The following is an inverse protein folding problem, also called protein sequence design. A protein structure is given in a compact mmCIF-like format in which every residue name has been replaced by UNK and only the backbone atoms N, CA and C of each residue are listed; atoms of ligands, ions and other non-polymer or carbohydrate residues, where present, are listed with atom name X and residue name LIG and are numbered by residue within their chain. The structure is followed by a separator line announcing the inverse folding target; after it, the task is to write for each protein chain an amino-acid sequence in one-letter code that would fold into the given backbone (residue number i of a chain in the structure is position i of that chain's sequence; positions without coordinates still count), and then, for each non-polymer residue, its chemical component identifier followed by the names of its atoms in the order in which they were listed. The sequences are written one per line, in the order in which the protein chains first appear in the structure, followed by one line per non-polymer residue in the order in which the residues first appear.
data_IF_170322170295
#
_entry.id   IF_170322170295
#
_cell.length_a   1.000
_cell.length_b   1.000
_cell.length_c   1.000
_cell.angle_alpha   90.00
_cell.angle_beta   90.00
_cell.angle_gamma   90.00
#
_symmetry.space_group_name_H-M   'P 1'
#
loop_
_entity.id
_entity.type
_entity.pdbx_description
1 polymer ?
#
# COMPACT_ATOMS: atom_id res chain seq x y z
N UNK A 1 7.69 18.88 9.15
CA UNK A 1 8.16 19.36 7.42
C UNK A 1 8.91 20.37 7.52
N UNK A 2 9.91 20.89 6.69
CA UNK A 2 10.40 21.84 7.12
C UNK A 2 10.73 22.94 5.72
N UNK A 3 9.94 21.83 4.13
CA UNK A 3 10.10 22.05 2.77
C UNK A 3 8.54 23.48 2.69
N UNK A 4 8.69 24.32 1.85
CA UNK A 4 7.74 24.71 1.59
C UNK A 4 6.38 24.41 1.43
N UNK A 5 5.25 24.81 1.83
CA UNK A 5 4.13 24.12 1.47
C UNK A 5 3.10 24.79 0.79
N UNK A 6 2.37 23.89 0.17
CA UNK A 6 0.83 25.06 -0.33
C UNK A 6 -0.29 24.14 0.15
N UNK A 7 -0.99 24.43 1.25
CA UNK A 7 -2.12 23.84 1.64
C UNK A 7 -3.51 24.32 0.88
N UNK A 8 -3.91 22.70 0.95
CA UNK A 8 -5.47 22.56 0.24
C UNK A 8 -6.35 22.46 1.12
N UNK A 9 -7.25 23.72 0.79
CA UNK A 9 -8.52 23.16 1.70
C UNK A 9 -9.60 22.53 1.26
N UNK A 10 -10.02 21.46 1.36
CA UNK A 10 -11.31 20.67 0.86
C UNK A 10 -12.96 21.22 1.09
N UNK A 11 -13.21 21.71 -0.15
CA UNK A 11 -14.80 22.05 0.02
C UNK A 11 -15.48 21.80 -0.95
N UNK A 12 -15.38 20.53 -0.96
CA UNK A 12 -16.20 19.28 -1.70
C UNK A 12 -15.79 19.36 -3.44
N UNK A 13 -14.34 18.92 -3.24
CA UNK A 13 -13.44 18.69 -4.36
C UNK A 13 -13.51 17.27 -4.20
N UNK A 14 -13.45 16.08 -5.65
CA UNK A 14 -13.35 14.96 -5.57
C UNK A 14 -11.44 14.83 -6.07
N UNK A 15 -11.08 15.88 -6.54
CA UNK A 15 -9.78 16.40 -7.52
C UNK A 15 -8.49 16.65 -6.55
N UNK A 16 -8.58 16.84 -5.05
CA UNK A 16 -7.84 17.37 -4.15
C UNK A 16 -6.96 16.30 -3.88
N UNK A 17 -6.68 15.13 -3.60
CA UNK A 17 -5.35 14.13 -4.38
C UNK A 17 -4.48 14.45 -5.44
N UNK A 18 -5.10 14.68 -6.64
CA UNK A 18 -4.73 14.82 -7.79
C UNK A 18 -4.15 15.96 -8.22
N UNK A 19 -4.60 17.29 -7.12
CA UNK A 19 -4.20 18.67 -7.01
C UNK A 19 -3.26 18.54 -6.42
N UNK A 20 -2.85 17.54 -5.12
CA UNK A 20 -1.82 17.73 -4.36
C UNK A 20 -0.83 16.65 -4.97
N UNK A 21 -0.67 15.77 -5.71
CA UNK A 21 -0.05 15.34 -6.22
C UNK A 21 0.83 15.58 -7.40
N UNK A 22 -0.15 16.27 -8.46
CA UNK A 22 0.23 17.41 -9.77
C UNK A 22 1.21 18.94 -8.83
N UNK A 23 1.03 19.33 -7.88
CA UNK A 23 1.87 20.40 -7.23
C UNK A 23 3.36 19.26 -6.61
N UNK A 24 3.15 18.65 -5.88
CA UNK A 24 4.57 17.62 -5.07
C UNK A 24 5.31 17.20 -6.80
N UNK A 25 4.92 16.48 -7.50
CA UNK A 25 5.23 16.38 -8.92
C UNK A 25 6.51 17.51 -9.19
N UNK A 26 6.13 18.87 -9.11
CA UNK A 26 7.04 20.31 -9.21
C UNK A 26 7.99 20.51 -8.05
N UNK A 27 7.65 19.70 -6.79
CA UNK A 27 8.71 19.40 -5.82
C UNK A 27 8.45 20.74 -4.79
N UNK A 28 6.96 21.05 -4.97
CA UNK A 28 6.66 21.74 -3.48
C UNK A 28 5.59 20.89 -2.72
N UNK A 29 5.85 20.49 -1.33
CA UNK A 29 4.98 19.82 -0.63
C UNK A 29 3.40 20.42 -0.60
N UNK A 30 2.85 19.36 -0.27
CA UNK A 30 1.31 19.73 -0.06
C UNK A 30 0.46 18.94 1.19
N UNK A 31 -0.36 19.82 1.87
CA UNK A 31 -1.64 18.87 2.58
C UNK A 31 -2.59 19.63 2.25
N UNK A 32 -3.74 18.15 2.29
CA UNK A 32 -5.29 18.31 2.42
C UNK A 32 -5.67 18.75 3.94
N UNK A 33 -6.38 19.62 3.78
CA UNK A 33 -7.27 19.91 5.20
C UNK A 33 -8.72 19.88 4.91
N UNK A 34 -9.62 20.38 6.02
CA UNK A 34 -10.43 20.29 6.03
C UNK A 34 -11.14 21.83 6.07
N UNK A 35 -12.09 22.46 5.47
CA UNK A 35 -12.46 23.88 4.94
C UNK A 35 -12.55 24.91 6.50
N UNK A 36 -13.21 24.28 7.60
CA UNK A 36 -13.03 24.68 8.97
C UNK A 36 -11.72 24.41 9.65
N UNK A 37 -10.66 24.70 8.93
CA UNK A 37 -9.18 24.72 10.01
C UNK A 37 -9.21 25.96 11.13
N UNK A 38 -8.94 25.85 12.02
CA UNK A 38 -8.65 26.44 13.24
C UNK A 38 -7.12 27.50 12.86
N UNK A 39 -7.41 28.97 13.34
CA UNK A 39 -6.69 29.28 13.65
C UNK A 39 -5.17 28.83 14.22
N UNK A 40 -5.53 28.10 15.32
CA UNK A 40 -4.06 27.22 15.97
C UNK A 40 -3.44 26.45 14.96
N UNK A 41 -4.30 25.52 14.16
CA UNK A 41 -3.57 24.58 13.48
C UNK A 41 -3.05 25.06 12.19
N UNK A 42 -3.50 26.21 11.95
CA UNK A 42 -3.11 27.27 10.77
C UNK A 42 -1.89 27.67 11.20
N UNK A 43 -1.54 28.20 12.25
CA UNK A 43 0.02 28.69 13.35
C UNK A 43 0.71 27.68 13.31
N UNK A 44 -0.06 26.08 13.02
CA UNK A 44 1.25 25.34 13.68
C UNK A 44 1.99 24.87 11.98
N UNK A 45 1.95 25.11 10.72
CA UNK A 45 2.48 25.20 9.28
C UNK A 45 3.21 26.48 9.12
N UNK A 46 3.75 26.57 9.77
CA UNK A 46 4.89 27.49 9.10
C UNK A 46 5.42 28.14 8.20
N UNK A 47 5.59 27.18 7.49
CA UNK A 47 5.77 26.89 5.96
C UNK A 47 5.41 26.81 5.07
N UNK A 48 4.03 26.96 5.00
CA UNK A 48 2.65 27.24 4.51
C UNK A 48 2.56 28.72 3.61
N UNK A 49 3.20 28.29 2.53
CA UNK A 49 3.42 29.72 0.96
C UNK A 49 2.07 30.40 0.84
N UNK A 50 0.95 29.33 0.65
CA UNK A 50 -0.31 29.76 -0.17
C UNK A 50 -1.35 28.80 0.54
N UNK A 51 -2.77 29.23 0.24
CA UNK A 51 -3.95 28.14 0.47
C UNK A 51 -4.33 28.20 -1.03
N UNK A 52 -5.11 27.08 -1.25
CA UNK A 52 -5.85 26.97 -2.41
C UNK A 52 -7.29 26.70 -1.61
N UNK A 53 -8.03 27.33 -2.08
CA UNK A 53 -9.40 26.89 -1.78
C UNK A 53 -10.41 25.99 -3.05
N UNK A 54 -10.46 24.53 -2.32
CA UNK A 54 -10.75 23.67 -3.84
C UNK A 54 -12.51 23.31 -3.72
N UNK A 55 -13.16 24.08 -4.45
CA UNK A 55 -14.86 23.67 -4.01
C UNK A 55 -15.07 22.25 -5.66
N UNK A 56 -16.22 21.79 -5.52
CA UNK A 56 -16.25 21.06 -6.41
C UNK A 56 -17.75 20.74 -6.37
N UNK A 57 -18.30 19.35 -7.04
CA UNK A 57 -19.81 18.42 -6.88
C UNK A 57 -20.84 19.20 -5.55
N UNK A 58 -19.39 18.53 -4.38
CA UNK A 58 -20.21 18.54 -3.13
C UNK A 58 -19.88 19.70 -2.68
N UNK A 59 -19.87 20.41 -2.89
CA UNK A 59 -19.66 22.35 -2.05
C UNK A 59 -20.97 22.85 -1.49
N UNK A 60 -21.80 22.13 -1.90
CA UNK A 60 -23.05 22.42 -1.34
C UNK A 60 -23.58 21.70 -0.56
N UNK A 61 -23.62 21.83 0.84
CA UNK A 61 -23.94 21.26 1.73
C UNK A 61 -25.14 21.88 2.69
N UNK A 62 -26.79 20.91 2.53
CA UNK A 62 -28.18 21.42 2.92
C UNK A 62 -28.34 22.71 2.60
N UNK A 63 -28.18 22.71 1.19
CA UNK A 63 -28.34 24.25 0.16
C UNK A 63 -27.37 25.48 0.84
N UNK A 64 -26.22 25.18 1.03
CA UNK A 64 -25.48 26.17 1.80
C UNK A 64 -24.14 25.97 1.09
N UNK A 65 -23.51 26.57 0.37
CA UNK A 65 -22.09 26.42 -0.04
C UNK A 65 -20.82 26.82 0.49
N UNK A 66 -20.18 25.57 1.05
CA UNK A 66 -19.33 25.10 2.18
C UNK A 66 -17.88 26.46 2.12
N UNK A 67 -17.65 27.04 2.83
CA UNK A 67 -16.57 28.27 2.95
C UNK A 67 -15.46 27.97 3.85
N UNK A 68 -14.78 28.60 3.62
CA UNK A 68 -13.12 28.03 4.56
C UNK A 68 -13.60 29.24 5.98
N UNK A 69 -13.01 28.86 6.85
CA UNK A 69 -12.75 29.67 8.36
C UNK A 69 -12.24 31.08 8.15
N UNK A 70 -12.73 31.81 9.12
CA UNK A 70 -12.30 32.95 8.95
C UNK A 70 -10.92 33.18 9.12
N UNK A 71 -10.01 32.29 9.75
CA UNK A 71 -8.67 32.33 10.06
C UNK A 71 -8.00 32.10 8.91
N UNK A 72 -8.39 31.53 7.74
CA UNK A 72 -7.98 31.74 6.24
C UNK A 72 -7.77 32.67 5.49
N UNK A 73 -8.73 33.38 5.65
CA UNK A 73 -8.80 34.50 5.17
C UNK A 73 -7.69 35.55 5.86
N UNK A 74 -7.97 35.31 6.78
CA UNK A 74 -7.34 36.72 7.65
C UNK A 74 -5.67 36.04 8.14
N UNK A 75 -5.08 35.28 7.46
CA UNK A 75 -3.72 34.30 7.67
C UNK A 75 -2.53 35.18 6.74
N UNK A 76 -3.04 36.25 5.64
CA UNK A 76 -2.41 37.29 4.94
C UNK A 76 -1.09 35.83 3.86
N UNK A 77 -1.89 34.82 3.84
CA UNK A 77 -0.81 33.88 2.30
C UNK A 77 -2.27 34.25 1.22
N UNK A 78 -0.93 33.93 0.28
CA UNK A 78 -1.98 34.06 -0.86
C UNK A 78 -3.02 33.22 -0.85
N UNK A 79 -4.03 33.39 -1.98
CA UNK A 79 -5.42 32.45 -1.42
C UNK A 79 -5.72 32.49 -2.91
N UNK A 80 -5.74 30.83 -3.49
CA UNK A 80 -6.57 30.90 -4.83
C UNK A 80 -7.58 29.88 -4.49
N UNK A 81 -9.14 30.57 -4.97
CA UNK A 81 -9.87 29.75 -5.00
C UNK A 81 -10.18 29.18 -6.30
N UNK A 82 -11.12 27.93 -6.35
CA UNK A 82 -11.42 27.04 -7.58
C UNK A 82 -12.58 26.75 -7.06
N UNK A 83 -13.42 26.62 -8.57
CA UNK A 83 -14.55 26.22 -8.53
C UNK A 83 -15.57 26.77 -7.29
N UNK A 84 -15.27 28.10 -6.29
CA UNK A 84 -15.53 28.63 -5.25
C UNK A 84 -15.98 30.12 -5.53
N UNK A 85 -17.27 30.34 -5.33
CA UNK A 85 -17.84 31.66 -4.92
C UNK A 85 -17.94 32.20 -6.15
N UNK A 86 -18.37 31.57 -7.39
CA UNK A 86 -17.91 32.64 -8.73
C UNK A 86 -16.86 32.02 -9.14
N UNK A 87 -15.78 32.18 -8.57
CA UNK A 87 -14.43 31.41 -9.26
C UNK A 87 -14.73 30.43 -10.54
N UNK A 88 -13.73 30.34 -11.35
CA UNK A 88 -13.53 29.37 -12.40
C UNK A 88 -12.97 28.10 -11.83
N UNK A 89 -13.34 26.92 -12.25
CA UNK A 89 -12.53 25.47 -12.32
C UNK A 89 -11.77 25.75 -13.00
N UNK A 90 -10.67 25.36 -12.18
CA UNK A 90 -9.26 24.40 -12.99
C UNK A 90 -9.89 23.87 -14.26
N UNK A 91 -9.13 23.80 -15.40
CA UNK A 91 -8.70 22.81 -16.66
C UNK A 91 -8.65 21.61 -16.31
N UNK A 92 -9.30 20.82 -17.05
CA UNK A 92 -9.45 19.44 -16.38
C UNK A 92 -8.15 19.22 -16.73
N UNK A 93 -7.53 19.17 -17.71
CA UNK A 93 -5.95 18.56 -18.41
C UNK A 93 -5.36 19.64 -19.02
N UNK A 94 -3.73 19.16 -19.10
CA UNK A 94 -3.11 19.76 -20.22
C UNK A 94 -2.62 21.01 -19.68
N UNK A 95 -1.64 21.68 -20.95
CA UNK A 95 -0.69 22.88 -20.21
C UNK A 95 -1.87 24.23 -19.66
N UNK A 96 -2.74 24.49 -19.85
CA UNK A 96 -3.02 25.34 -18.92
C UNK A 96 -3.59 25.51 -17.99
N UNK A 97 -3.93 23.67 -17.31
CA UNK A 97 -3.73 23.30 -15.99
C UNK A 97 -2.59 23.54 -15.34
N UNK A 98 -1.72 22.72 -16.01
CA UNK A 98 -0.02 23.19 -15.73
C UNK A 98 0.11 24.48 -15.35
N UNK A 99 0.01 25.28 -16.66
CA UNK A 99 0.44 26.62 -16.00
C UNK A 99 -0.07 27.37 -14.75
N UNK A 100 -1.60 27.24 -14.66
CA UNK A 100 -2.33 27.82 -13.63
C UNK A 100 -1.54 27.12 -12.46
N UNK A 101 -1.51 26.07 -11.97
CA UNK A 101 -1.16 25.70 -10.66
C UNK A 101 0.63 26.78 -10.67
N UNK A 102 1.61 26.16 -11.78
CA UNK A 102 2.87 26.68 -11.67
C UNK A 102 2.78 28.57 -11.39
N UNK A 103 2.14 29.14 -11.77
CA UNK A 103 2.12 30.69 -11.99
C UNK A 103 1.28 30.91 -10.71
N UNK A 104 0.24 29.74 -9.74
CA UNK A 104 -0.45 30.13 -8.36
C UNK A 104 1.01 29.91 -7.25
N UNK A 105 1.70 28.70 -7.35
CA UNK A 105 2.86 28.08 -6.47
C UNK A 105 4.06 28.97 -6.75
N UNK A 106 4.84 28.81 -7.86
CA UNK A 106 5.86 29.83 -8.07
C UNK A 106 5.54 31.35 -7.95
N UNK A 107 4.81 31.67 -8.66
CA UNK A 107 4.28 33.18 -9.38
C UNK A 107 3.97 33.54 -8.22
N UNK A 108 2.91 33.65 -7.79
CA UNK A 108 1.97 34.43 -6.79
C UNK A 108 2.94 33.63 -5.43
N UNK A 109 2.90 32.49 -4.84
CA UNK A 109 3.73 31.89 -3.30
C UNK A 109 4.42 32.12 -3.38
N UNK A 110 5.77 32.21 -4.49
CA UNK A 110 6.67 32.13 -4.43
C UNK A 110 7.66 30.77 -3.54
N UNK A 111 6.71 29.72 -3.88
CA UNK A 111 7.57 28.37 -2.67
C UNK A 111 8.39 28.11 -3.54
N UNK A 112 9.59 27.31 -2.98
CA UNK A 112 10.53 26.48 -3.45
C UNK A 112 10.40 25.23 -3.53
N UNK A 113 10.78 24.80 -4.91
CA UNK A 113 10.93 23.34 -5.03
C UNK A 113 11.75 22.42 -4.00
N UNK A 114 11.91 22.46 -2.81
CA UNK A 114 12.23 21.80 -1.68
C UNK A 114 11.70 20.52 -1.46
N UNK A 115 10.94 20.12 -2.09
CA UNK A 115 10.50 18.77 -1.86
C UNK A 115 10.66 17.71 -2.62
N UNK A 116 11.43 16.27 -1.98
CA UNK A 116 11.75 15.59 -2.54
C UNK A 116 12.71 14.20 -1.69
N UNK A 117 12.68 13.05 -1.94
CA UNK A 117 12.71 11.86 -0.66
C UNK A 117 14.19 12.00 0.16
N UNK A 118 14.92 12.73 -0.14
CA UNK A 118 16.23 12.90 0.60
C UNK A 118 16.09 13.89 1.83
N UNK A 119 15.12 15.24 0.99
CA UNK A 119 14.45 16.17 2.19
C UNK A 119 13.70 15.49 3.40
N UNK A 120 13.03 14.62 2.94
CA UNK A 120 12.06 13.69 3.46
C UNK A 120 12.44 13.10 4.42
N UNK A 121 13.21 12.04 4.19
CA UNK A 121 14.00 11.54 4.74
C UNK A 121 14.95 11.72 6.17
N UNK A 122 15.55 12.70 5.69
CA UNK A 122 16.45 13.99 6.66
C UNK A 122 15.45 14.19 7.85
N UNK A 123 13.90 14.89 7.52
CA UNK A 123 13.68 15.46 8.60
C UNK A 123 12.60 14.23 9.34
N UNK A 124 11.68 13.06 8.55
CA UNK A 124 11.50 12.26 9.09
C UNK A 124 12.14 11.27 10.29
N UNK A 125 13.89 11.24 10.08
CA UNK A 125 14.71 10.89 10.73
C UNK A 125 14.88 11.49 12.17
N UNK A 126 14.65 13.22 12.06
CA UNK A 126 14.71 13.89 12.99
C UNK A 126 13.79 13.78 13.72
N UNK A 127 12.63 13.49 13.25
CA UNK A 127 11.01 13.48 13.68
C UNK A 127 11.23 12.34 14.52
N UNK A 128 11.44 11.23 14.11
CA UNK A 128 11.48 10.20 14.74
C UNK A 128 12.43 9.96 15.98
N UNK A 129 13.35 10.60 15.98
CA UNK A 129 14.76 10.55 16.99
C UNK A 129 14.11 11.33 18.14
N UNK A 130 13.31 12.31 17.70
CA UNK A 130 12.85 13.07 18.90
C UNK A 130 11.52 12.41 19.18
N UNK A 131 10.51 11.80 18.94
CA UNK A 131 9.35 11.27 19.48
C UNK A 131 10.21 10.04 20.42
N UNK A 132 10.69 9.20 19.58
CA UNK A 132 11.03 8.03 20.14
C UNK A 132 11.99 8.11 21.50
N UNK A 133 13.09 8.94 21.11
CA UNK A 133 13.75 9.22 22.52
C UNK A 133 14.95 7.58 22.33
N UNK A 134 15.14 7.60 23.32
CA UNK A 134 15.76 6.10 24.02
C UNK A 134 14.70 4.96 24.12
N UNK A 135 13.36 5.48 23.78
CA UNK A 135 12.64 3.82 24.14
C UNK A 135 12.68 3.39 22.63
N UNK A 136 12.07 2.14 23.00
CA UNK A 136 11.94 1.17 22.02
C UNK A 136 10.60 1.29 21.29
N UNK A 137 10.90 0.58 19.77
CA UNK A 137 9.92 0.63 18.71
C UNK A 137 9.77 -0.82 17.91
N UNK A 138 8.40 -1.51 17.94
CA UNK A 138 8.06 -2.68 17.70
C UNK A 138 7.09 -2.34 15.76
N UNK A 139 7.61 -3.20 15.11
CA UNK A 139 7.24 -2.89 13.77
C UNK A 139 6.93 -4.68 13.33
N UNK A 140 5.76 -4.49 13.03
CA UNK A 140 5.26 -6.25 12.27
C UNK A 140 5.84 -5.97 10.40
N UNK A 141 6.62 -6.56 9.94
CA UNK A 141 7.36 -6.43 8.82
C UNK A 141 6.50 -7.34 8.19
N UNK A 142 5.30 -7.20 7.66
CA UNK A 142 5.07 -8.24 6.45
C UNK A 142 5.72 -8.44 4.97
N UNK A 143 6.79 -8.10 4.73
CA UNK A 143 7.22 -8.12 3.46
C UNK A 143 6.06 -7.24 2.62
N UNK A 144 5.65 -6.27 2.40
CA UNK A 144 4.87 -5.18 2.14
C UNK A 144 5.88 -4.29 1.93
N UNK A 145 5.56 -3.56 0.59
CA UNK A 145 6.26 -1.87 0.09
C UNK A 145 6.38 -1.13 1.68
N UNK A 146 5.34 -0.54 2.18
CA UNK A 146 4.61 0.19 3.02
C UNK A 146 5.95 -0.26 4.69
N UNK A 147 5.53 -1.39 5.05
CA UNK A 147 6.08 -2.00 5.96
C UNK A 147 7.66 -1.77 5.93
N UNK A 148 7.83 -1.97 4.79
CA UNK A 148 9.30 -2.22 4.37
C UNK A 148 10.29 -1.12 4.61
N UNK A 149 9.61 0.01 3.52
CA UNK A 149 9.67 1.28 3.72
C UNK A 149 10.23 1.99 5.46
N UNK A 150 9.06 1.75 5.90
CA UNK A 150 9.03 2.10 7.49
C UNK A 150 10.14 0.93 8.21
N UNK A 151 10.47 0.09 8.04
CA UNK A 151 11.54 -0.40 8.67
C UNK A 151 12.84 -0.32 8.28
N UNK A 152 13.23 -0.10 6.68
CA UNK A 152 14.43 1.34 5.94
C UNK A 152 14.41 2.32 7.20
N UNK A 153 13.34 2.94 6.74
CA UNK A 153 13.86 4.51 7.39
C UNK A 153 13.92 4.12 9.34
N UNK A 154 13.21 3.55 9.87
CA UNK A 154 13.36 3.65 11.36
C UNK A 154 14.69 3.23 11.54
N UNK A 155 15.45 1.93 10.79
CA UNK A 155 16.84 1.03 11.09
C UNK A 155 17.79 2.41 10.87
N UNK A 156 17.58 3.13 9.86
CA UNK A 156 18.20 4.30 9.57
C UNK A 156 18.18 5.25 10.50
N UNK A 157 17.03 5.56 11.43
CA UNK A 157 16.67 6.71 12.52
C UNK A 157 16.76 6.07 13.79
N UNK A 158 16.98 4.95 14.59
CA UNK A 158 16.99 4.71 15.55
C UNK A 158 18.03 3.51 15.88
N UNK A 159 17.98 2.42 14.80
CA UNK A 159 19.04 1.47 14.54
C UNK A 159 18.45 0.58 15.79
N UNK A 160 19.43 -0.10 16.75
CA UNK A 160 18.81 -0.95 17.46
C UNK A 160 17.47 -0.92 18.33
N UNK A 161 17.37 -0.05 18.51
CA UNK A 161 15.67 0.47 19.46
C UNK A 161 15.09 -0.14 18.47
N UNK A 162 14.61 -0.39 17.23
CA UNK A 162 14.22 -1.12 16.85
C UNK A 162 13.87 -2.69 16.37
N UNK A 163 12.75 -2.96 16.75
CA UNK A 163 12.59 -4.59 16.77
C UNK A 163 11.63 -5.14 15.50
N UNK A 164 11.76 -5.79 14.23
CA UNK A 164 11.18 -6.49 13.00
C UNK A 164 10.37 -7.27 14.13
N UNK A 165 9.30 -7.75 13.91
CA UNK A 165 8.74 -9.25 13.53
C UNK A 165 8.19 -9.51 12.52
N UNK A 166 8.43 -10.44 11.56
CA UNK A 166 8.22 -10.92 10.21
C UNK A 166 7.62 -12.98 10.96
N UNK A 167 6.58 -12.80 10.44
CA UNK A 167 5.13 -13.86 10.88
C UNK A 167 5.28 -14.89 8.95
N UNK A 168 6.21 -15.67 8.91
CA UNK A 168 5.16 -16.50 7.86
C UNK A 168 4.42 -17.61 8.10
N UNK A 169 3.42 -17.03 7.69
CA UNK A 169 2.06 -17.67 7.88
C UNK A 169 1.72 -18.82 6.73
N UNK A 170 2.49 -19.07 6.17
CA UNK A 170 2.47 -20.13 4.72
C UNK A 170 1.54 -19.93 3.62
N UNK A 171 0.94 -18.68 3.68
CA UNK A 171 0.52 -18.19 2.68
C UNK A 171 1.57 -16.65 1.54
N UNK A 172 2.46 -16.83 1.65
CA UNK A 172 3.37 -15.94 1.44
C UNK A 172 3.52 -16.40 -0.19
N UNK A 173 3.88 -15.33 -0.70
CA UNK A 173 4.88 -16.03 -2.44
C UNK A 173 5.85 -16.74 -1.99
N UNK A 174 6.15 -17.52 -3.11
CA UNK A 174 7.60 -18.19 -3.23
C UNK A 174 9.07 -17.36 -2.99
N UNK A 175 9.70 -17.56 -1.90
CA UNK A 175 10.81 -16.88 -1.77
C UNK A 175 10.67 -15.34 -0.77
N UNK A 176 9.69 -15.50 -0.25
CA UNK A 176 9.53 -13.62 0.26
C UNK A 176 9.62 -13.73 1.87
N UNK A 177 9.78 -15.13 2.34
CA UNK A 177 10.09 -15.21 3.52
C UNK A 177 11.52 -14.78 3.84
N UNK A 178 12.23 -15.76 2.95
CA UNK A 178 13.27 -15.57 2.73
C UNK A 178 13.98 -14.15 2.17
N UNK A 179 13.51 -13.55 1.87
CA UNK A 179 14.17 -12.34 1.00
C UNK A 179 13.84 -10.96 1.82
N UNK A 180 12.93 -10.97 2.91
CA UNK A 180 12.43 -10.31 4.34
C UNK A 180 14.16 -10.68 5.05
N UNK A 181 13.80 -12.11 5.68
CA UNK A 181 15.56 -11.66 6.07
C UNK A 181 16.79 -11.92 5.68
N UNK A 182 17.05 -12.09 4.21
CA UNK A 182 18.08 -11.72 3.74
C UNK A 182 18.33 -10.03 3.48
N UNK A 183 17.19 -9.07 3.35
CA UNK A 183 17.31 -7.89 3.17
C UNK A 183 17.28 -7.27 4.42
N UNK A 184 16.54 -7.42 5.39
CA UNK A 184 16.20 -7.05 6.95
C UNK A 184 17.32 -7.68 7.92
N UNK A 185 17.64 -8.91 7.79
CA UNK A 185 18.50 -9.45 8.80
C UNK A 185 20.20 -9.23 8.37
N UNK A 186 20.30 -9.58 7.22
CA UNK A 186 21.72 -10.10 6.87
C UNK A 186 22.08 -8.98 5.67
N UNK A 187 21.27 -8.25 5.10
CA UNK A 187 21.90 -6.30 4.41
C UNK A 187 22.19 -5.42 5.66
N UNK A 188 20.87 -5.66 6.13
CA UNK A 188 20.52 -3.98 6.55
C UNK A 188 20.74 -3.90 8.38
N UNK A 189 20.94 -5.39 9.04
CA UNK A 189 21.49 -5.33 10.12
C UNK A 189 20.09 -5.36 10.96
N UNK A 190 18.89 -5.15 10.65
CA UNK A 190 18.12 -5.48 11.72
C UNK A 190 17.68 -6.23 12.69
N UNK A 191 17.25 -6.11 14.08
CA UNK A 191 16.66 -6.75 14.78
C UNK A 191 15.81 -7.26 14.25
N UNK A 192 15.76 -8.59 13.41
CA UNK A 192 14.51 -9.24 13.42
C UNK A 192 14.38 -10.61 13.78
N UNK A 193 12.32 -10.49 14.36
CA UNK A 193 12.07 -11.65 15.07
C UNK A 193 11.75 -12.50 13.81
N UNK A 194 12.26 -13.88 13.50
CA UNK A 194 11.53 -14.47 11.91
C UNK A 194 10.45 -15.98 13.07
N UNK A 195 9.01 -15.81 12.84
CA UNK A 195 8.32 -16.60 13.46
C UNK A 195 8.03 -17.40 12.12
N UNK A 196 8.18 -18.62 12.35
CA UNK A 196 7.62 -19.55 11.19
C UNK A 196 6.20 -20.33 12.47
N UNK A 197 5.27 -20.44 11.44
CA UNK A 197 3.95 -20.06 11.92
C UNK A 197 2.60 -20.76 10.84
N UNK A 198 3.75 -21.48 9.82
CA UNK A 198 2.90 -22.11 9.02
C UNK A 198 1.84 -22.85 8.81
N UNK A 199 2.26 -23.78 9.86
CA UNK A 199 1.58 -25.13 10.64
C UNK A 199 0.37 -24.36 11.74
N UNK A 200 0.31 -23.82 12.12
CA UNK A 200 -0.68 -22.80 13.02
C UNK A 200 -1.75 -21.95 12.33
N UNK A 201 -1.39 -21.25 11.09
CA UNK A 201 -2.21 -20.85 10.20
C UNK A 201 -2.89 -21.82 9.25
N UNK A 202 -2.15 -22.77 8.68
CA UNK A 202 -3.39 -24.06 7.83
C UNK A 202 -4.15 -24.78 8.42
N UNK A 203 -3.57 -25.57 9.76
CA UNK A 203 -4.59 -26.08 10.76
C UNK A 203 -5.66 -25.48 11.07
N UNK A 204 -5.74 -23.88 11.30
CA UNK A 204 -6.84 -23.08 11.57
C UNK A 204 -7.88 -22.80 10.57
N UNK A 205 -7.28 -23.03 8.90
CA UNK A 205 -7.52 -22.52 7.72
C UNK A 205 -7.98 -24.36 7.40
N UNK A 206 -7.97 -25.04 7.49
CA UNK A 206 -8.28 -26.63 7.38
C UNK A 206 -10.03 -26.21 6.94
N UNK A 207 -10.78 -26.85 5.61
CA UNK A 207 -11.82 -26.97 5.51
C UNK A 207 -12.59 -25.31 5.60
N UNK A 208 -11.95 -24.73 5.77
CA UNK A 208 -12.40 -23.16 5.99
C UNK A 208 -12.66 -22.50 4.00
N UNK A 209 -13.85 -22.92 3.48
CA UNK A 209 -14.15 -22.16 1.82
C UNK A 209 -14.50 -20.71 2.05
N UNK A 210 -15.32 -20.56 2.86
CA UNK A 210 -15.42 -19.12 2.81
C UNK A 210 -14.42 -18.01 3.00
N UNK A 211 -14.70 -17.35 1.89
CA UNK A 211 -13.48 -16.02 1.82
C UNK A 211 -13.50 -15.13 2.97
N UNK A 212 -15.17 -14.94 3.30
CA UNK A 212 -14.36 -13.75 4.05
C UNK A 212 -14.02 -14.44 5.51
N UNK A 213 -14.74 -15.83 5.92
CA UNK A 213 -13.95 -16.35 7.15
C UNK A 213 -12.49 -16.68 7.02
N UNK A 214 -11.85 -17.03 5.84
CA UNK A 214 -10.26 -16.95 5.58
C UNK A 214 -9.84 -15.93 6.01
N UNK A 215 -10.34 -14.61 5.74
CA UNK A 215 -9.39 -12.91 5.78
C UNK A 215 -9.59 -13.05 7.35
N UNK A 216 -10.65 -13.39 8.00
CA UNK A 216 -10.95 -13.01 9.67
C UNK A 216 -10.09 -14.09 9.93
N UNK A 217 -9.93 -15.21 10.45
CA UNK A 217 -8.79 -16.13 10.91
C UNK A 217 -7.73 -15.99 10.15
N UNK A 218 -7.04 -15.36 9.42
CA UNK A 218 -5.70 -15.01 8.83
C UNK A 218 -5.41 -13.83 9.65
N UNK A 219 -6.51 -12.91 9.77
CA UNK A 219 -6.36 -11.39 10.55
C UNK A 219 -6.41 -11.78 11.69
N UNK A 220 -6.74 -12.44 12.70
CA UNK A 220 -7.07 -13.23 13.67
C UNK A 220 -5.91 -13.47 14.97
N UNK A 221 -5.74 -14.42 13.79
CA UNK A 221 -4.21 -15.34 14.17
C UNK A 221 -2.99 -14.73 14.32
N UNK A 222 -2.91 -14.25 12.81
CA UNK A 222 -1.77 -13.11 12.63
C UNK A 222 -1.82 -11.96 14.35
N UNK A 223 -2.71 -11.44 14.52
CA UNK A 223 -2.70 -10.69 15.92
C UNK A 223 -1.99 -11.21 16.98
N UNK A 224 -2.98 -12.37 17.00
CA UNK A 224 -2.21 -13.29 18.24
C UNK A 224 -0.53 -13.61 18.19
N UNK A 225 -0.12 -13.84 17.05
CA UNK A 225 1.15 -14.36 17.01
C UNK A 225 1.88 -13.22 17.25
N UNK A 226 1.58 -11.97 16.78
CA UNK A 226 2.22 -10.71 16.56
C UNK A 226 2.25 -10.82 18.61
N UNK A 227 1.05 -10.65 19.20
CA UNK A 227 0.74 -10.49 20.52
C UNK A 227 1.62 -10.99 21.23
N UNK A 228 1.61 -12.41 20.91
CA UNK A 228 2.81 -13.16 22.00
C UNK A 228 4.14 -13.07 21.33
N UNK A 229 4.72 -12.93 20.41
CA UNK A 229 6.26 -11.99 20.20
C UNK A 229 6.44 -10.80 21.06
N UNK A 230 5.18 -9.97 21.22
CA UNK A 230 5.30 -8.56 21.49
C UNK A 230 5.65 -8.72 23.48
N UNK A 231 4.79 -9.69 23.59
CA UNK A 231 4.76 -10.05 25.22
C UNK A 231 6.19 -10.20 25.81
N UNK A 232 6.97 -11.03 24.71
CA UNK A 232 8.21 -11.56 24.79
C UNK A 232 8.94 -10.26 25.04
N UNK A 233 9.04 -9.18 24.68
CA UNK A 233 10.21 -8.30 24.53
C UNK A 233 9.69 -6.92 25.70
N UNK A 234 11.34 -6.91 26.22
CA UNK A 234 10.86 -5.77 27.07
C UNK A 234 11.07 -4.23 26.84
N UNK A 235 10.37 -3.52 27.20
CA UNK A 235 10.88 -2.01 27.10
C UNK A 235 9.99 -1.57 25.86
N UNK A 236 9.10 -2.62 24.96
CA UNK A 236 8.90 -1.69 23.85
C UNK A 236 7.76 -0.08 24.51
N UNK A 237 7.75 0.32 23.53
CA UNK A 237 6.28 1.59 24.03
C UNK A 237 5.58 1.93 23.06
N UNK A 238 6.33 1.85 21.80
CA UNK A 238 6.12 1.84 20.20
C UNK A 238 5.97 1.27 19.26
N UNK A 239 4.55 1.31 18.76
CA UNK A 239 4.50 0.63 17.48
C UNK A 239 4.40 1.46 16.13
N UNK A 240 5.13 0.86 15.02
CA UNK A 240 5.31 1.54 14.11
C UNK A 240 4.31 1.08 13.21
N UNK A 241 3.87 1.69 11.85
CA UNK A 241 3.02 1.32 11.24
C UNK A 241 2.71 2.12 9.80
N UNK A 242 2.75 1.35 9.03
CA UNK A 242 2.69 1.77 7.45
C UNK A 242 1.45 2.47 6.91
N UNK A 243 0.66 2.96 7.87
CA UNK A 243 -0.22 4.28 7.19
C UNK A 243 0.76 5.39 6.30
N UNK A 244 -0.34 5.28 5.42
CA UNK A 244 0.25 6.13 4.14
C UNK A 244 -0.66 7.16 4.14
N UNK A 245 -0.61 8.46 3.02
CA UNK A 245 -1.39 9.72 2.81
C UNK A 245 -2.64 9.31 2.34
N UNK A 246 -2.55 8.10 1.53
CA UNK A 246 -4.99 8.00 1.14
C UNK A 246 -5.73 7.61 2.00
N UNK A 247 -5.05 6.48 3.46
CA UNK A 247 -5.56 6.44 3.97
C UNK A 247 -5.76 6.81 5.24
N UNK A 248 -5.37 8.07 5.16
CA UNK A 248 -5.47 9.52 6.04
C UNK A 248 -7.21 10.20 5.24
N UNK A 249 -6.48 10.55 3.82
CA UNK A 249 -7.78 11.41 2.94
C UNK A 249 -8.73 10.31 3.00
N UNK A 250 -8.99 9.35 2.85
CA UNK A 250 -10.15 8.26 2.31
C UNK A 250 -10.92 8.42 3.90
N UNK A 251 -10.21 8.61 5.42
CA UNK A 251 -11.01 8.12 6.64
C UNK A 251 -12.33 9.79 6.79
N UNK A 252 -12.00 10.65 5.75
CA UNK A 252 -12.53 11.90 6.43
C UNK A 252 -11.58 12.40 7.71
N UNK A 253 -11.49 13.92 7.60
CA UNK A 253 -10.73 14.52 8.60
C UNK A 253 -10.80 14.66 10.05
N UNK A 254 -12.57 14.20 10.05
CA UNK A 254 -13.17 13.76 11.11
C UNK A 254 -13.41 12.28 11.99
N UNK A 255 -13.07 11.70 11.67
CA UNK A 255 -13.39 10.12 11.74
C UNK A 255 -11.89 9.13 11.87
N UNK A 256 -11.21 9.94 12.44
CA UNK A 256 -9.60 9.11 12.97
C UNK A 256 -9.85 7.55 13.92
N UNK A 257 -11.14 7.91 14.30
CA UNK A 257 -11.84 6.52 15.00
C UNK A 257 -11.93 5.13 14.02
N UNK A 258 -12.56 5.81 12.92
CA UNK A 258 -12.73 4.54 12.30
C UNK A 258 -11.87 3.81 10.65
N UNK A 259 -10.92 4.68 10.47
CA UNK A 259 -9.50 4.09 9.87
C UNK A 259 -8.82 3.07 10.63
N UNK A 260 -8.86 2.63 12.20
CA UNK A 260 -8.31 1.87 13.16
C UNK A 260 -8.95 0.57 12.60
N UNK A 261 -9.56 0.30 11.97
CA UNK A 261 -10.29 -1.63 11.69
C UNK A 261 -9.24 -1.86 10.47
N UNK A 262 -8.52 -1.56 9.31
CA UNK A 262 -8.86 -2.30 8.21
C UNK A 262 -7.38 -2.49 7.90
N UNK A 263 -6.25 -1.34 8.71
CA UNK A 263 -4.62 -1.59 8.06
C UNK A 263 -4.08 -1.51 9.03
N UNK A 264 -4.31 -1.56 10.46
CA UNK A 264 -3.86 -1.65 11.74
C UNK A 264 -3.87 -2.85 12.28
N UNK A 265 -2.51 -3.37 13.15
CA UNK A 265 -2.64 -4.28 14.09
C UNK A 265 -3.30 -3.83 15.13
N UNK A 266 -5.08 -3.44 14.62
CA UNK A 266 -5.71 -2.52 15.71
C UNK A 266 -6.77 -3.58 16.45
N UNK A 267 -6.33 -4.69 16.65
CA UNK A 267 -7.00 -5.54 17.58
C UNK A 267 -5.74 -6.18 18.28
N UNK A 268 -4.54 -5.57 19.15
CA UNK A 268 -3.81 -5.36 19.94
C UNK A 268 -4.91 -5.66 21.37
N UNK A 269 -4.56 -6.29 22.69
CA UNK A 269 -5.46 -6.22 24.00
C UNK A 269 -4.87 -4.55 24.33
N UNK A 270 -5.58 -4.13 24.68
CA UNK A 270 -5.62 -2.86 25.73
C UNK A 270 -4.23 -2.65 26.74
N UNK A 271 -4.02 -3.60 26.92
CA UNK A 271 -3.24 -4.03 28.23
C UNK A 271 -1.17 -3.74 27.16
N UNK A 272 -1.68 -3.94 25.95
CA UNK A 272 -0.89 -3.52 25.05
C UNK A 272 -0.89 -2.00 25.04
N UNK A 273 -0.39 -1.11 25.33
CA UNK A 273 -0.38 0.18 25.18
C UNK A 273 1.03 0.61 24.87
N UNK A 274 1.03 0.52 23.08
CA UNK A 274 1.53 1.54 22.40
C UNK A 274 0.95 2.85 22.31
N UNK A 275 2.34 4.04 21.76
CA UNK A 275 2.43 5.24 21.44
C UNK A 275 2.98 4.73 19.40
N UNK A 276 1.87 5.02 18.65
CA UNK A 276 2.31 5.16 17.33
C UNK A 276 3.42 5.68 16.61
N UNK A 277 4.17 5.46 15.77
CA UNK A 277 4.85 5.87 14.82
C UNK A 277 4.55 5.89 13.58
N UNK A 278 4.21 6.37 12.98
CA UNK A 278 3.55 6.28 11.40
C UNK A 278 4.11 7.34 10.30
N UNK A 279 5.61 6.73 10.23
CA UNK A 279 6.45 7.76 9.53
C UNK A 279 6.08 8.20 7.72
N UNK A 280 4.95 7.45 7.21
CA UNK A 280 5.22 7.57 5.50
C UNK A 280 3.48 8.47 5.83
N UNK A 281 2.86 8.63 6.56
CA UNK A 281 1.47 8.64 7.02
C UNK A 281 0.77 10.54 5.97
N UNK A 282 2.34 11.19 5.73
CA UNK A 282 1.82 11.80 4.74
C UNK A 282 2.51 11.60 3.05
N UNK A 283 2.79 10.17 2.28
CA UNK A 283 3.86 10.13 1.56
C UNK A 283 2.59 9.42 0.57
N UNK A 284 1.99 9.74 -0.37
CA UNK A 284 1.55 9.14 -1.42
C UNK A 284 2.41 7.84 -1.90
N UNK A 285 1.61 6.52 -2.15
CA UNK A 285 2.22 5.92 -2.60
C UNK A 285 3.38 5.31 -3.64
N UNK A 286 3.35 6.18 -4.69
CA UNK A 286 4.79 6.91 -5.62
C UNK A 286 5.44 7.26 -5.04
N UNK A 287 5.27 8.19 -4.12
CA UNK A 287 6.46 8.85 -2.66
C UNK A 287 7.16 7.57 -1.99
N UNK A 288 6.07 6.66 -1.73
CA UNK A 288 6.55 6.10 -0.41
C UNK A 288 7.45 4.76 -1.63
N UNK A 289 7.29 4.74 -2.84
CA UNK A 289 8.54 3.92 -3.92
C UNK A 289 9.07 4.14 -3.73
N UNK A 290 9.65 5.68 -3.99
CA UNK A 290 10.20 7.03 -4.23
C UNK A 290 11.53 6.65 -2.60
N UNK A 291 11.07 6.84 -1.71
CA UNK A 291 11.77 6.96 -0.38
C UNK A 291 12.49 5.14 -0.59
N UNK A 292 11.62 4.25 -0.70
CA UNK A 292 12.27 3.03 -0.21
C UNK A 292 13.02 2.37 -1.38
N UNK A 293 13.46 3.55 -2.57
CA UNK A 293 14.65 3.67 -3.41
C UNK A 293 16.09 3.89 -2.97
N UNK A 294 15.90 5.40 -2.33
CA UNK A 294 16.37 6.35 -1.89
C UNK A 294 16.80 6.24 -0.76
N UNK A 295 16.46 4.82 -0.09
CA UNK A 295 16.89 4.03 1.27
C UNK A 295 17.72 2.89 1.30
N UNK A 296 17.84 2.83 0.08
CA UNK A 296 18.60 1.37 -0.86
C UNK A 296 17.81 0.03 -0.59
N UNK A 297 16.35 0.06 -0.69
CA UNK A 297 15.35 -1.36 -0.81
C UNK A 297 15.74 -1.61 -2.17
N UNK A 298 15.54 -2.99 -2.29
CA UNK A 298 15.94 -3.31 -3.45
C UNK A 298 14.68 -3.24 -4.78
N UNK A 299 14.69 -3.21 -6.36
CA UNK A 299 13.69 -2.27 -6.67
C UNK A 299 12.44 -3.48 -6.74
N UNK A 300 13.11 -4.97 -6.76
CA UNK A 300 12.35 -6.53 -6.67
C UNK A 300 10.87 -6.05 -5.36
N UNK A 301 11.43 -5.01 -4.50
CA UNK A 301 10.72 -5.27 -3.53
C UNK A 301 9.90 -4.16 -3.19
N UNK A 302 10.59 -2.66 -3.79
CA UNK A 302 9.92 -1.27 -3.96
C UNK A 302 8.30 -1.94 -4.70
N UNK A 303 9.20 -2.28 -6.08
CA UNK A 303 7.88 -1.79 -7.42
C UNK A 303 7.16 -3.23 -7.25
N UNK A 304 7.06 -4.28 -6.42
CA UNK A 304 6.44 -5.24 -6.30
C UNK A 304 4.85 -5.21 -6.68
N UNK A 305 4.09 -5.88 -7.82
CA UNK A 305 2.91 -5.87 -7.88
C UNK A 305 1.96 -6.28 -6.23
N UNK A 306 0.82 -5.12 -6.47
CA UNK A 306 -0.04 -5.79 -5.26
C UNK A 306 -0.15 -7.50 -5.13
N UNK A 307 -0.11 -7.32 -3.84
CA UNK A 307 -0.41 -8.68 -3.13
C UNK A 307 -1.50 -8.43 -2.12
N UNK A 308 -2.60 -9.24 -1.87
CA UNK A 308 -3.55 -9.52 -1.19
C UNK A 308 -3.17 -9.64 0.35
N UNK A 309 -3.80 -8.76 1.18
CA UNK A 309 -3.94 -9.16 3.00
C UNK A 309 -3.48 -11.08 3.13
N UNK A 310 -4.87 -11.15 2.83
CA UNK A 310 -4.56 -13.23 2.94
C UNK A 310 -3.59 -13.47 2.30
N UNK A 311 -2.85 -13.33 1.48
CA UNK A 311 -2.16 -13.92 0.68
C UNK A 311 -2.30 -15.03 -0.19
N UNK A 312 -1.68 -15.94 -0.35
CA UNK A 312 -2.19 -17.09 -1.47
C UNK A 312 -3.28 -17.74 -0.79
N UNK A 313 -4.13 -17.38 0.30
CA UNK A 313 -5.13 -17.79 0.63
C UNK A 313 -6.56 -17.52 0.28
N UNK A 314 -6.55 -16.42 -0.43
CA UNK A 314 -7.76 -16.26 -1.62
C UNK A 314 -7.44 -16.66 -3.04
N UNK A 315 -6.33 -17.21 -3.14
CA UNK A 315 -5.72 -17.55 -4.19
C UNK A 315 -5.94 -19.43 -4.63
N UNK A 316 -6.08 -19.54 -3.48
CA UNK A 316 -6.19 -20.83 -3.02
C UNK A 316 -7.94 -21.14 -2.75
N UNK A 317 -8.63 -21.50 -4.17
CA UNK A 317 -9.99 -20.93 -4.14
C UNK A 317 -11.12 -22.33 -3.12
N UNK A 318 -11.59 -22.09 -2.49
CA UNK A 318 -12.47 -22.94 -1.42
C UNK A 318 -11.54 -22.96 -0.54
N UNK A 319 -12.00 -24.86 -0.14
CA UNK A 319 -10.78 -24.88 1.25
C UNK A 319 -9.76 -24.47 0.90
N UNK A 320 -8.74 -24.49 1.32
CA UNK A 320 -7.03 -24.56 1.36
C UNK A 320 -6.82 -26.10 1.83
N UNK A 321 -5.82 -26.57 0.79
CA UNK A 321 -4.92 -27.70 0.99
C UNK A 321 -3.53 -27.57 0.51
N UNK A 322 -2.97 -28.26 1.22
CA UNK A 322 -1.24 -28.18 1.13
C UNK A 322 -0.52 -28.33 -0.33
N UNK A 323 -0.92 -29.36 -1.16
CA UNK A 323 -1.09 -29.38 -2.33
C UNK A 323 -1.07 -28.49 -3.48
N UNK A 324 -2.32 -27.95 -3.41
CA UNK A 324 -3.06 -26.77 -4.24
C UNK A 324 -2.29 -25.50 -3.81
N UNK A 325 -2.29 -25.52 -2.38
CA UNK A 325 -1.49 -24.03 -2.00
C UNK A 325 -0.03 -24.05 -2.32
N UNK A 326 1.05 -25.13 -2.53
CA UNK A 326 2.23 -25.47 -3.21
C UNK A 326 2.22 -25.27 -4.57
N UNK A 327 0.82 -25.34 -5.17
CA UNK A 327 0.83 -25.40 -6.86
C UNK A 327 0.53 -24.09 -6.98
N UNK A 328 0.12 -22.89 -6.17
CA UNK A 328 -0.95 -21.94 -6.54
C UNK A 328 0.96 -21.50 -6.46
N UNK A 329 1.52 -21.28 -5.55
CA UNK A 329 2.92 -20.79 -5.54
C UNK A 329 3.97 -21.20 -6.36
N UNK A 330 4.26 -22.34 -6.30
CA UNK A 330 4.79 -22.58 -7.85
C UNK A 330 4.77 -22.22 -8.81
N UNK A 331 3.28 -22.31 -9.53
CA UNK A 331 2.41 -21.67 -11.04
C UNK A 331 2.89 -20.33 -10.74
N UNK A 332 2.90 -19.48 -9.74
CA UNK A 332 2.51 -17.97 -9.81
C UNK A 332 3.69 -17.68 -9.66
N UNK A 333 5.17 -18.10 -8.96
CA UNK A 333 6.45 -18.15 -9.11
C UNK A 333 7.11 -18.36 -10.82
N UNK A 334 6.65 -18.95 -11.48
CA UNK A 334 6.61 -19.45 -13.08
C UNK A 334 6.24 -18.35 -13.77
N UNK A 335 4.63 -17.83 -13.78
CA UNK A 335 4.33 -16.42 -14.23
C UNK A 335 4.90 -15.31 -14.36
N UNK A 336 5.47 -14.99 -12.74
CA UNK A 336 5.84 -13.65 -12.88
C UNK A 336 7.54 -13.94 -13.34
N UNK A 337 8.46 -15.01 -13.27
CA UNK A 337 9.61 -15.29 -13.82
C UNK A 337 9.58 -15.05 -15.41
N UNK A 338 8.50 -15.66 -16.06
CA UNK A 338 7.68 -15.27 -17.66
C UNK A 338 7.58 -14.54 -17.86
N UNK A 339 6.90 -12.94 -16.90
CA UNK A 339 6.17 -11.93 -17.40
C UNK A 339 7.53 -10.92 -17.30
N UNK A 340 8.76 -11.15 -16.19
CA UNK A 340 9.56 -10.39 -16.37
C UNK A 340 10.80 -10.77 -17.28
N UNK A 341 11.10 -11.52 -17.86
CA UNK A 341 11.69 -12.05 -18.90
C UNK A 341 11.16 -11.37 -20.32
N UNK A 342 10.00 -11.47 -20.27
CA UNK A 342 9.56 -10.83 -21.47
C UNK A 342 8.76 -9.22 -21.22
N UNK A 343 9.64 -8.68 -20.12
CA UNK A 343 9.34 -7.41 -20.62
C UNK A 343 8.60 -6.66 -20.07
N UNK A 344 7.51 -7.80 -19.28
CA UNK A 344 5.74 -7.18 -19.02
C UNK A 344 5.65 -7.41 -17.14
N UNK A 345 7.00 -7.03 -16.52
CA UNK A 345 6.70 -6.75 -15.49
C UNK A 345 7.10 -5.20 -15.58
N UNK A 346 6.08 -4.56 -14.36
CA UNK A 346 5.92 -3.17 -14.60
C UNK A 346 5.38 -2.69 -15.04
N UNK A 347 4.88 -3.15 -16.32
CA UNK A 347 3.94 -2.70 -17.31
C UNK A 347 2.41 -3.52 -17.11
N UNK A 348 2.07 -4.63 -16.58
CA UNK A 348 0.81 -4.96 -16.28
C UNK A 348 0.67 -4.77 -14.87
N UNK A 349 -0.34 -4.10 -14.44
CA UNK A 349 -0.55 -3.82 -13.27
C UNK A 349 -0.80 -4.66 -12.23
N UNK A 350 -1.22 -5.93 -12.53
CA UNK A 350 -1.15 -7.27 -11.24
C UNK A 350 -1.57 -8.46 -12.43
N UNK A 351 -1.00 -9.49 -11.97
CA UNK A 351 -0.95 -10.68 -12.53
C UNK A 351 -0.52 -11.68 -11.88
N UNK A 352 -1.13 -13.02 -11.69
CA UNK A 352 -1.25 -13.95 -10.88
C UNK A 352 -1.80 -15.12 -11.64
N UNK A 353 -1.51 -16.31 -10.46
CA UNK A 353 -2.12 -17.55 -10.68
C UNK A 353 -3.08 -18.05 -9.69
N UNK A 354 -4.25 -18.58 -9.46
CA UNK A 354 -5.35 -18.81 -8.94
C UNK A 354 -5.31 -20.52 -9.01
N UNK A 355 -5.53 -21.02 -7.81
CA UNK A 355 -6.25 -22.93 -8.07
C UNK A 355 -7.42 -22.84 -7.48
N UNK A 356 -8.27 -22.98 -8.37
CA UNK A 356 -9.82 -23.87 -8.02
C UNK A 356 -9.78 -25.13 -7.08
N UNK A 357 -10.57 -25.52 -6.90
CA UNK A 357 -10.87 -27.06 -5.95
C UNK A 357 -11.55 -28.03 -7.44
N UNK A 358 -11.11 -27.73 -8.66
CA UNK A 358 -11.16 -28.65 -9.91
C UNK A 358 -10.02 -29.15 -10.05
N UNK A 359 -10.19 -30.52 -10.39
CA UNK A 359 -9.64 -31.65 -11.30
C UNK A 359 -10.08 -31.74 -12.23
N UNK A 360 -9.34 -31.76 -13.78
CA UNK A 360 -9.00 -32.45 -15.33
C UNK A 360 -8.59 -33.17 -15.52
N UNK A 361 -8.94 -34.02 -16.45
CA UNK A 361 -8.18 -35.25 -16.54
C UNK A 361 -7.30 -34.81 -17.61
N UNK A 362 -6.11 -35.67 -17.52
CA UNK A 362 -4.59 -35.24 -18.32
C UNK A 362 -3.73 -36.53 -18.38
N UNK A 363 -2.46 -36.48 -19.30
CA UNK A 363 -1.66 -37.73 -18.91
C UNK A 363 -0.53 -36.99 -18.36
N UNK A 364 -0.16 -37.70 -17.33
CA UNK A 364 1.04 -38.00 -16.98
C UNK A 364 1.89 -39.29 -17.19
N UNK A 365 3.26 -39.13 -17.36
CA UNK A 365 3.91 -40.81 -17.61
C UNK A 365 2.78 -41.74 -18.07
N UNK A 366 2.68 -41.41 -18.98
CA UNK A 366 1.80 -42.08 -20.19
C UNK A 366 0.54 -42.59 -19.48
N UNK A 367 -0.06 -42.08 -18.49
CA UNK A 367 -1.04 -42.63 -16.90
C UNK A 367 -2.20 -41.49 -17.37
N UNK A 368 -3.30 -42.06 -17.39
CA UNK A 368 -4.40 -41.74 -17.04
C UNK A 368 -3.80 -40.62 -15.78
N UNK A 369 -4.26 -39.30 -15.44
CA UNK A 369 -3.91 -38.51 -14.35
C UNK A 369 -4.83 -37.47 -14.42
N UNK A 370 -5.88 -37.51 -12.52
CA UNK A 370 -6.62 -36.59 -12.48
C UNK A 370 -6.20 -35.51 -11.50
N UNK A 371 -5.71 -34.11 -12.16
CA UNK A 371 -4.58 -33.24 -11.66
C UNK A 371 -5.63 -31.95 -11.61
N UNK A 372 -5.03 -31.25 -10.44
CA UNK A 372 -5.61 -29.80 -10.59
C UNK A 372 -5.45 -28.73 -11.62
N UNK A 373 -6.64 -27.69 -11.79
CA UNK A 373 -6.20 -26.54 -12.92
C UNK A 373 -5.73 -25.73 -12.34
N UNK A 374 -5.02 -24.95 -12.65
CA UNK A 374 -4.68 -23.38 -12.84
C UNK A 374 -5.23 -22.53 -13.77
N UNK A 375 -5.74 -21.32 -13.02
CA UNK A 375 -6.05 -19.92 -13.62
C UNK A 375 -4.97 -18.95 -13.49
N UNK A 376 -4.58 -18.21 -15.03
CA UNK A 376 -3.97 -16.80 -14.97
C UNK A 376 -5.17 -15.97 -15.12
N UNK A 377 -4.45 -15.07 -14.36
CA UNK A 377 -5.12 -13.90 -14.26
C UNK A 377 -4.40 -12.74 -14.66
N UNK A 378 -4.21 -11.61 -15.48
CA UNK A 378 -3.22 -10.47 -15.30
C UNK A 378 -4.08 -9.46 -16.21
N UNK A 379 -4.03 -8.48 -15.39
CA UNK A 379 -5.31 -7.11 -15.54
C UNK A 379 -4.40 -5.85 -15.30
N UNK A 380 -4.76 -4.99 -16.27
CA UNK A 380 -4.41 -3.50 -16.11
C UNK A 380 -5.74 -2.32 -15.56
N UNK A 381 -5.25 -1.70 -14.81
CA UNK A 381 -5.99 -0.65 -13.99
C UNK A 381 -5.69 0.64 -13.52
N UNK A 382 -5.98 1.63 -13.70
CA UNK A 382 -5.50 3.26 -13.19
C UNK A 382 -6.11 3.35 -11.78
N UNK A 383 -7.24 3.28 -11.21
CA UNK A 383 -7.90 3.31 -9.90
C UNK A 383 -8.21 1.83 -9.11
N UNK A 384 -8.16 0.55 -9.71
CA UNK A 384 -8.45 -0.21 -9.17
C UNK A 384 -10.49 -0.67 -9.08
N UNK A 385 -11.12 0.63 -9.78
CA UNK A 385 -12.45 0.40 -9.90
C UNK A 385 -13.05 -0.33 -11.24
N UNK A 386 -12.57 0.15 -12.32
CA UNK A 386 -12.12 -0.80 -12.96
C UNK A 386 -11.31 -1.29 -14.04
N UNK A 387 -10.99 -2.40 -14.34
CA UNK A 387 -10.01 -3.16 -14.48
C UNK A 387 -10.19 -3.74 -16.06
N UNK A 388 -8.99 -3.60 -17.03
CA UNK A 388 -9.25 -4.37 -18.81
C UNK A 388 -8.18 -5.40 -18.26
N UNK A 389 -8.62 -6.88 -19.23
CA UNK A 389 -7.49 -7.75 -19.12
C UNK A 389 -6.31 -7.76 -19.97
N UNK A 390 -5.25 -7.95 -19.52
CA UNK A 390 -3.93 -7.50 -20.33
C UNK A 390 -4.12 -8.88 -21.54
N UNK A 391 -3.66 -8.40 -22.95
CA UNK A 391 -3.42 -8.75 -23.80
C UNK A 391 -2.53 -9.82 -23.86
N UNK A 392 -2.20 -10.73 -23.49
CA UNK A 392 -0.58 -11.32 -23.14
C UNK A 392 -1.12 -12.22 -24.16
N UNK A 393 0.58 -12.15 -25.35
CA UNK A 393 0.88 -12.77 -26.44
C UNK A 393 0.32 -14.44 -26.27
N UNK A 394 -0.37 -14.85 -27.17
CA UNK A 394 -0.50 -16.21 -27.33
C UNK A 394 0.57 -17.38 -26.78
N UNK A 395 1.91 -16.72 -27.80
CA UNK A 395 2.80 -17.20 -28.00
C UNK A 395 3.84 -17.86 -25.86
N UNK A 396 3.40 -16.76 -25.49
CA UNK A 396 3.88 -16.53 -24.01
C UNK A 396 3.07 -17.30 -23.21
N UNK A 397 1.53 -17.50 -23.53
CA UNK A 397 0.82 -18.18 -22.51
C UNK A 397 0.79 -19.91 -22.70
N UNK A 398 1.02 -19.59 -23.86
CA UNK A 398 2.12 -21.36 -24.63
C UNK A 398 2.99 -22.05 -23.55
N UNK A 399 3.78 -20.71 -23.95
CA UNK A 399 5.01 -21.24 -22.86
C UNK A 399 4.97 -21.60 -21.53
N UNK A 400 4.23 -20.33 -20.50
CA UNK A 400 3.91 -21.05 -19.74
C UNK A 400 3.23 -21.41 -19.18
N UNK A 401 2.24 -22.28 -19.75
CA UNK A 401 1.27 -23.26 -19.66
C UNK A 401 2.06 -24.39 -19.66
N UNK A 402 2.90 -24.61 -21.09
CA UNK A 402 3.97 -26.06 -20.72
C UNK A 402 5.02 -26.03 -19.46
N UNK A 403 5.76 -24.73 -19.04
CA UNK A 403 6.38 -24.74 -17.81
C UNK A 403 5.43 -25.16 -16.43
N UNK A 404 4.38 -24.49 -16.45
CA UNK A 404 3.45 -24.91 -15.26
C UNK A 404 2.88 -26.20 -15.57
N UNK A 405 2.61 -26.92 -16.62
CA UNK A 405 1.90 -28.43 -16.49
C UNK A 405 3.62 -29.54 -16.47
N UNK A 406 4.70 -29.10 -16.67
CA UNK A 406 5.95 -29.70 -16.72
C UNK A 406 6.57 -29.83 -15.38
N UNK A 407 6.63 -28.13 -14.82
CA UNK A 407 7.18 -28.45 -13.74
C UNK A 407 6.36 -28.12 -12.24
N UNK A 408 5.45 -28.04 -12.66
CA UNK A 408 4.19 -27.84 -11.17
C UNK A 408 3.66 -29.35 -11.01
N UNK A 409 3.99 -30.06 -9.75
CA UNK A 409 3.69 -31.13 -9.48
C UNK A 409 1.93 -31.26 -9.36
N UNK A 410 0.93 -32.11 -10.04
CA UNK A 410 -0.03 -31.67 -9.42
C UNK A 410 -1.02 -31.01 -10.61
N UNK A 411 -0.28 -30.31 -11.44
CA UNK A 411 -1.33 -30.01 -12.34
C UNK A 411 -1.30 -30.18 -13.93
N UNK A 412 -2.29 -29.73 -14.10
CA UNK A 412 -1.81 -30.73 -15.94
C UNK A 412 -3.25 -29.56 -17.03
N UNK A 413 -3.89 -28.50 -16.29
CA UNK A 413 -4.73 -27.73 -17.24
C UNK A 413 -4.25 -26.71 -16.68
N UNK A 414 -4.24 -25.55 -17.67
CA UNK A 414 -4.20 -23.82 -17.79
C UNK A 414 -5.01 -23.29 -18.07
N UNK A 415 -5.93 -22.34 -17.57
CA UNK A 415 -6.68 -21.57 -17.98
C UNK A 415 -6.46 -20.05 -17.71
N UNK A 416 -6.84 -19.09 -18.87
CA UNK A 416 -7.11 -17.73 -19.02
C UNK A 416 -7.88 -17.16 -18.58
N UNK A 417 -8.19 -16.19 -17.34
CA UNK A 417 -9.53 -15.55 -17.15
C UNK A 417 -9.65 -13.79 -17.94
N UNK A 418 -10.23 -13.72 -18.75
CA UNK A 418 -10.78 -13.37 -19.86
C UNK A 418 -11.96 -12.19 -19.09
N UNK A 419 -12.38 -12.05 -17.92
CA UNK A 419 -13.53 -11.35 -17.59
C UNK A 419 -12.85 -9.94 -16.80
N UNK A 420 -13.77 -9.01 -17.34
CA UNK A 420 -12.95 -7.43 -17.45
C UNK A 420 -13.45 -7.30 -15.52
N UNK A 421 -13.22 -5.97 -14.82
CA UNK A 421 -14.01 -5.70 -13.74
C UNK A 421 -14.45 -4.23 -13.97
N UNK A 422 -15.80 -4.20 -13.93
CA UNK A 422 -16.75 -4.92 -13.76
C UNK A 422 -16.96 -5.63 -15.32
N UNK A 423 -17.55 -7.09 -15.04
CA UNK A 423 -18.11 -7.74 -13.92
C UNK A 423 -18.07 -8.69 -13.24
N UNK A 424 -16.29 -9.29 -13.67
CA UNK A 424 -15.85 -10.27 -12.61
C UNK A 424 -15.21 -9.03 -11.44
N UNK A 425 -14.22 -9.13 -10.79
CA UNK A 425 -13.41 -8.73 -9.73
C UNK A 425 -11.62 -8.96 -10.23
N UNK A 426 -10.83 -8.23 -9.43
CA UNK A 426 -9.52 -8.76 -10.03
C UNK A 426 -9.20 -9.75 -9.50
N UNK A 427 -9.17 -10.47 -7.85
CA UNK A 427 -8.95 -10.98 -7.01
C UNK A 427 -10.41 -12.41 -7.30
N UNK A 428 -10.01 -13.42 -6.98
CA UNK A 428 -11.21 -14.34 -7.29
C UNK A 428 -12.10 -14.60 -6.23
N UNK A 429 -11.52 -14.69 -4.70
CA UNK A 429 -11.63 -14.54 -3.61
C UNK A 429 -11.63 -13.10 -2.59
#
# INVERSE_FOLDING_TARGET
MKQDMILILDLGSEENPRLAREIRAMGVYTEIHPHDISAAELAALPNAKGIILNGGVNRVVDGVEIDASAAVYGSGLPIWAIDHKGSTPLAADGEAREKAIRDFVFGTCKAEANWNMDNFIADQIELIRRQVGDKKVLLALSGGVDSSVVAALLIKAIGNQLTCVHVNHGLLRKGEPEQVVQVFREEMGANLVYVDAVDRFLDKLAGVSDPERKRKIIGAEFIRVFEEEARKLEGIEFLAQGTIYPDIIESGTKTVKAVKSHHNVGGLPEDLNFELVEPLKMLFKDEVRACGVALGLPASMVYRQPFPGPGLGVRCLGAITRDRLEAVRESDAILREEFARNGLEGKVWQYFTAIPDLKSVGVRDNKRADEWCVIIRAVNTVDAMTATVENVPFDLLQHITARITAEVKGVKRVLFDLTPKPTGTIEWE
#
